data_IF_595789119062
#
_entry.id   IF_595789119062
#
_cell.length_a   1.000
_cell.length_b   1.000
_cell.length_c   1.000
_cell.angle_alpha   90.00
_cell.angle_beta   90.00
_cell.angle_gamma   90.00
#
_symmetry.space_group_name_H-M   'P 1'
#
loop_
_entity.id
_entity.type
_entity.pdbx_description
1 polymer ?
#
# COMPACT_ATOMS: atom_id res chain seq x y z
N UNK A 1 1.63 22.11 8.15
CA UNK A 1 1.69 21.15 7.14
C UNK A 1 1.24 20.21 6.61
N UNK A 2 0.98 19.40 5.53
CA UNK A 2 0.40 18.68 4.90
C UNK A 2 1.31 17.45 4.07
N UNK A 3 1.15 16.29 4.59
CA UNK A 3 2.45 14.74 3.90
C UNK A 3 1.42 14.18 3.54
N UNK A 4 1.60 13.88 2.06
CA UNK A 4 1.23 12.87 1.05
C UNK A 4 1.49 11.22 1.70
N UNK A 5 0.70 10.23 1.73
CA UNK A 5 1.56 8.85 1.84
C UNK A 5 1.10 8.27 0.98
N UNK A 6 1.88 7.55 0.17
CA UNK A 6 1.93 6.75 -0.80
C UNK A 6 2.38 5.25 -0.04
N UNK A 7 1.80 4.23 -0.44
CA UNK A 7 2.46 2.77 0.26
C UNK A 7 2.08 1.48 -0.99
N UNK A 8 3.24 1.12 -1.86
CA UNK A 8 2.93 -0.15 -2.94
C UNK A 8 4.14 -0.97 -2.42
N UNK A 9 3.42 -2.54 -1.66
CA UNK A 9 4.10 -3.24 -1.60
C UNK A 9 3.84 -4.77 -2.29
N UNK A 10 5.17 -4.92 -3.05
CA UNK A 10 4.92 -6.11 -3.93
C UNK A 10 6.64 -6.80 -4.23
N UNK A 11 6.87 -8.50 -3.40
CA UNK A 11 8.09 -9.06 -3.41
C UNK A 11 7.99 -9.70 -4.62
N UNK A 12 8.74 -9.47 -5.96
CA UNK A 12 9.02 -10.37 -7.05
C UNK A 12 10.03 -11.53 -6.84
N UNK A 13 9.40 -12.65 -7.02
CA UNK A 13 10.24 -13.73 -7.50
C UNK A 13 10.63 -14.49 -8.90
N UNK A 14 11.81 -14.18 -9.25
CA UNK A 14 12.12 -14.35 -10.84
C UNK A 14 12.14 -15.63 -11.04
N UNK A 15 12.07 -17.16 -10.23
CA UNK A 15 11.92 -18.28 -10.40
C UNK A 15 10.47 -18.49 -10.32
N UNK A 16 9.40 -17.74 -10.23
CA UNK A 16 8.04 -17.86 -10.37
C UNK A 16 7.42 -17.68 -11.54
N UNK A 17 6.55 -18.59 -12.34
CA UNK A 17 6.19 -18.66 -13.36
C UNK A 17 5.16 -17.81 -13.96
N UNK A 18 4.40 -17.35 -12.48
CA UNK A 18 3.39 -16.50 -12.68
C UNK A 18 3.57 -15.19 -12.70
N UNK A 19 2.42 -14.40 -13.27
CA UNK A 19 2.96 -12.41 -13.22
C UNK A 19 1.62 -12.19 -12.14
N UNK A 20 2.34 -11.48 -11.23
CA UNK A 20 1.52 -10.32 -10.17
C UNK A 20 0.86 -9.57 -11.30
N UNK A 21 -1.05 -9.84 -10.93
CA UNK A 21 -1.82 -8.47 -11.89
C UNK A 21 -2.55 -8.12 -10.71
N UNK A 22 -3.17 -6.94 -11.33
CA UNK A 22 -4.18 -5.91 -10.70
C UNK A 22 -5.48 -6.96 -9.57
N UNK A 23 -5.83 -8.27 -9.87
CA UNK A 23 -6.85 -8.78 -8.85
C UNK A 23 -5.61 -9.20 -8.02
N UNK A 24 -4.25 -9.33 -7.97
CA UNK A 24 -3.22 -9.57 -7.07
C UNK A 24 -3.32 -8.37 -5.70
N UNK A 25 -3.71 -7.47 -6.00
CA UNK A 25 -3.92 -6.29 -5.16
C UNK A 25 -5.29 -6.14 -4.28
N UNK A 26 -6.07 -6.12 -5.87
CA UNK A 26 -7.58 -6.20 -4.97
C UNK A 26 -7.66 -7.60 -4.41
N UNK A 27 -7.30 -8.70 -4.10
CA UNK A 27 -7.51 -9.85 -3.47
C UNK A 27 -6.50 -9.60 -2.22
N UNK A 28 -5.85 -8.71 -1.38
CA UNK A 28 -4.81 -8.22 -0.43
C UNK A 28 -5.09 -6.89 -0.03
N UNK A 29 -4.79 -5.99 -1.02
CA UNK A 29 -4.51 -4.65 0.07
C UNK A 29 -4.88 -3.43 -1.43
N UNK A 30 -6.02 -3.09 -1.90
CA UNK A 30 -5.79 -1.85 -2.84
C UNK A 30 -6.83 -0.57 -2.23
N UNK A 31 -6.11 0.38 -1.69
CA UNK A 31 -6.48 1.53 -0.96
C UNK A 31 -6.51 3.13 -1.51
N UNK A 32 -7.91 3.75 -1.90
CA UNK A 32 -7.44 5.39 -2.00
C UNK A 32 -8.02 6.34 -1.26
N UNK A 33 -7.37 7.29 -1.04
CA UNK A 33 -7.80 8.00 -0.10
C UNK A 33 -8.01 7.76 1.19
N UNK A 34 -9.24 8.30 1.84
CA UNK A 34 -9.37 8.01 3.09
C UNK A 34 -9.64 6.93 4.14
N UNK A 35 -9.61 5.76 2.58
CA UNK A 35 -9.65 4.25 3.06
C UNK A 35 -8.70 3.75 3.59
N UNK A 36 -7.17 4.47 3.21
CA UNK A 36 -6.55 3.70 3.27
C UNK A 36 -6.17 3.93 4.96
N UNK A 37 -6.68 5.42 5.46
CA UNK A 37 -6.86 5.86 7.11
C UNK A 37 -7.76 4.59 7.86
N UNK A 38 -8.72 4.17 7.12
CA UNK A 38 -9.70 4.10 7.81
C UNK A 38 -9.64 2.09 8.29
N UNK A 39 -8.86 1.68 6.85
CA UNK A 39 -8.38 0.38 7.17
C UNK A 39 -7.55 0.25 8.36
N UNK A 40 -5.78 1.09 7.97
CA UNK A 40 -4.96 0.85 8.27
C UNK A 40 -4.26 1.35 9.57
N UNK A 41 -4.60 2.82 10.07
CA UNK A 41 -5.10 3.35 11.18
C UNK A 41 -5.57 2.25 12.54
N UNK A 42 -4.34 2.25 13.44
CA UNK A 42 -3.93 1.99 14.69
C UNK A 42 -3.73 -0.17 14.53
N UNK A 43 -3.34 -0.26 12.72
CA UNK A 43 -2.74 -2.10 12.90
C UNK A 43 -1.29 -1.55 12.54
N UNK A 44 -1.10 -2.97 12.42
CA UNK A 44 0.58 -3.44 12.70
C UNK A 44 1.55 -3.29 11.19
N UNK A 45 0.78 -2.76 10.08
CA UNK A 45 1.21 -1.67 9.22
C UNK A 45 2.21 -0.98 9.32
N UNK A 46 3.30 -0.62 8.50
CA UNK A 46 3.98 0.55 7.99
C UNK A 46 3.00 1.99 7.92
N UNK A 47 2.36 1.37 7.41
CA UNK A 47 1.30 2.60 7.30
C UNK A 47 0.64 3.27 8.58
N UNK A 48 0.64 2.41 9.16
CA UNK A 48 -0.34 2.48 10.32
C UNK A 48 0.53 3.19 11.34
N UNK A 49 1.49 3.18 11.31
CA UNK A 49 3.18 3.53 12.26
C UNK A 49 2.88 4.99 11.67
N UNK A 50 3.23 5.18 10.27
CA UNK A 50 3.18 6.93 9.75
C UNK A 50 1.89 7.41 9.93
N UNK A 51 0.96 7.40 9.98
CA UNK A 51 0.00 7.86 10.47
C UNK A 51 -0.50 8.19 11.68
N UNK A 52 -0.22 7.26 13.02
CA UNK A 52 0.34 7.50 14.08
C UNK A 52 1.56 8.46 14.36
N UNK A 53 2.58 8.32 13.46
CA UNK A 53 3.87 8.83 13.98
C UNK A 53 3.24 10.73 13.23
N UNK A 54 2.88 11.16 12.64
CA UNK A 54 2.21 12.38 12.02
C UNK A 54 1.41 12.88 12.96
N UNK A 55 0.24 12.12 13.82
CA UNK A 55 -0.52 12.48 13.95
C UNK A 55 0.37 13.39 15.77
N UNK A 56 1.20 12.24 16.10
CA UNK A 56 2.00 12.72 17.62
C UNK A 56 2.79 14.08 17.56
N UNK A 57 2.98 14.26 15.88
CA UNK A 57 4.28 15.69 15.02
C UNK A 57 2.80 16.58 15.28
N UNK A 58 1.69 16.61 15.56
CA UNK A 58 0.49 17.78 14.81
C UNK A 58 0.59 17.71 13.46
N UNK A 59 0.73 17.04 12.88
CA UNK A 59 1.14 16.87 11.27
C UNK A 59 -0.35 16.25 10.37
N UNK A 60 -0.79 17.13 9.31
CA UNK A 60 -1.81 16.49 8.85
C UNK A 60 -1.07 15.37 8.22
N UNK A 61 -1.58 14.43 7.80
CA UNK A 61 -1.53 13.53 6.75
C UNK A 61 -2.33 13.21 5.95
N UNK A 62 -2.25 13.02 4.76
CA UNK A 62 -2.74 12.89 3.37
C UNK A 62 -3.02 12.06 2.87
N UNK A 63 -3.53 10.51 3.13
CA UNK A 63 -3.46 9.36 2.23
C UNK A 63 -4.20 9.50 1.50
N UNK A 64 -3.41 8.98 0.09
CA UNK A 64 -3.13 9.00 -1.38
C UNK A 64 -3.65 7.77 -1.92
N UNK A 65 -3.03 6.95 -1.30
CA UNK A 65 -2.61 5.44 -1.98
C UNK A 65 -2.30 4.14 -1.22
N UNK A 66 -2.71 3.42 -0.80
CA UNK A 66 -2.07 2.07 0.01
C UNK A 66 -2.39 0.75 -1.50
N UNK A 67 -1.03 -0.21 -1.89
CA UNK A 67 -1.45 -1.14 -2.19
C UNK A 67 -0.51 -2.04 -1.69
N UNK A 68 -1.02 -3.80 -1.57
CA UNK A 68 -0.13 -4.89 -1.08
C UNK A 68 -0.90 -6.14 -1.81
N UNK A 69 0.14 -6.66 -2.22
CA UNK A 69 0.33 -7.92 -3.02
C UNK A 69 1.22 -9.02 -2.26
N UNK A 70 0.60 -10.16 -2.48
CA UNK A 70 1.53 -11.09 -1.72
C UNK A 70 2.71 -11.35 -2.73
N UNK A 71 3.91 -11.52 -1.92
CA UNK A 71 5.35 -12.37 -2.80
C UNK A 71 4.70 -13.34 -4.30
N UNK A 72 4.82 -12.91 -4.93
CA UNK A 72 4.37 -13.61 -6.32
C UNK A 72 5.65 -13.37 -7.69
N UNK A 73 5.37 -14.13 -8.95
CA UNK A 73 5.74 -13.70 -9.85
C UNK A 73 6.12 -12.18 -10.34
N UNK A 74 7.08 -11.86 -11.51
CA UNK A 74 7.35 -10.33 -11.82
C UNK A 74 5.82 -9.63 -12.10
N UNK A 75 5.62 -8.32 -11.80
CA UNK A 75 4.25 -7.81 -11.72
C UNK A 75 4.66 -7.69 -13.58
N UNK A 76 3.51 -7.35 -14.05
CA UNK A 76 3.74 -6.69 -15.75
C UNK A 76 3.29 -5.23 -15.77
N UNK A 77 3.57 -4.89 -17.24
CA UNK A 77 4.03 -3.35 -17.45
C UNK A 77 2.56 -2.43 -16.93
N UNK A 78 1.50 -3.40 -17.69
CA UNK A 78 -0.26 -3.37 -17.57
C UNK A 78 -0.54 -2.85 -15.82
N UNK A 79 -0.11 -3.72 -14.83
CA UNK A 79 -0.41 -4.08 -13.33
C UNK A 79 0.48 -2.81 -13.16
N UNK A 80 0.76 -2.36 -13.76
CA UNK A 80 1.81 -1.26 -13.07
C UNK A 80 1.31 0.04 -13.46
N UNK A 81 0.67 0.64 -14.59
CA UNK A 81 0.22 1.90 -15.35
C UNK A 81 -1.11 2.36 -14.64
#
# INVERSE_FOLDING_TARGET
MRIGILSLLQESNTFVSGITTLQHFEDDLLLEGESVRTALSGSHHEVGGFLAGLEQQGLSAVPLFAARALPYGAMDAATFS
#
